data_IF_059632755630
#
_entry.id   IF_059632755630
#
_cell.length_a   1.000
_cell.length_b   1.000
_cell.length_c   1.000
_cell.angle_alpha   90.00
_cell.angle_beta   90.00
_cell.angle_gamma   90.00
#
_symmetry.space_group_name_H-M   'P 1'
#
loop_
_entity.id
_entity.type
_entity.pdbx_description
1 polymer ?
#
# COMPACT_ATOMS: atom_id res chain seq x y z
N UNK A 1 -27.73 7.75 7.24
CA UNK A 1 -26.81 9.75 7.12
C UNK A 1 -25.95 9.50 5.69
N UNK A 2 -25.76 9.69 5.26
CA UNK A 2 -24.64 10.07 3.85
C UNK A 2 -22.90 10.23 4.79
N UNK A 3 -22.08 9.48 4.33
CA UNK A 3 -20.97 9.74 5.20
C UNK A 3 -19.91 9.94 3.36
N UNK A 4 -18.65 10.31 3.50
CA UNK A 4 -17.75 10.17 2.45
C UNK A 4 -17.94 8.98 1.39
N UNK A 5 -17.93 7.83 1.98
CA UNK A 5 -17.92 6.50 1.30
C UNK A 5 -19.29 5.78 0.74
N UNK A 6 -20.34 6.63 1.55
CA UNK A 6 -21.84 5.81 0.99
C UNK A 6 -22.81 6.81 1.90
N UNK A 7 -23.63 5.22 2.42
CA UNK A 7 -24.38 5.78 3.49
C UNK A 7 -24.85 4.84 4.59
N UNK A 8 -24.79 5.02 5.31
CA UNK A 8 -25.00 4.22 6.62
C UNK A 8 -26.22 4.60 7.33
N UNK A 9 -26.64 3.30 8.31
CA UNK A 9 -27.62 3.36 9.21
C UNK A 9 -27.61 2.41 10.44
N UNK A 10 -27.94 2.88 11.55
CA UNK A 10 -27.83 1.88 12.56
C UNK A 10 -29.48 1.30 12.55
N UNK A 11 -29.73 0.05 13.01
CA UNK A 11 -30.76 -0.83 13.38
C UNK A 11 -30.65 -1.98 14.18
N UNK A 12 -31.27 -1.22 15.48
CA UNK A 12 -31.04 -1.94 16.59
C UNK A 12 -29.37 -2.02 17.29
N UNK A 13 -28.67 -3.04 17.40
CA UNK A 13 -27.25 -3.29 17.62
C UNK A 13 -26.59 -4.04 16.27
N UNK A 14 -27.06 -3.88 14.80
CA UNK A 14 -26.92 -3.73 13.67
C UNK A 14 -26.65 -2.36 12.70
N UNK A 15 -25.27 -2.73 12.28
CA UNK A 15 -25.29 -1.20 11.36
C UNK A 15 -25.43 -1.98 9.87
N UNK A 16 -25.76 -0.97 8.83
CA UNK A 16 -26.15 -1.23 7.63
C UNK A 16 -25.22 -0.25 6.77
N UNK A 17 -23.94 -0.53 5.79
CA UNK A 17 -23.46 0.26 5.61
C UNK A 17 -23.60 -0.08 3.81
N UNK A 18 -23.70 1.17 3.05
CA UNK A 18 -23.69 1.00 1.42
C UNK A 18 -22.39 1.76 1.28
N UNK A 19 -21.50 0.56 -0.13
CA UNK A 19 -20.16 1.55 -0.37
C UNK A 19 -20.44 1.97 -1.41
N UNK A 20 -20.12 2.99 -2.11
CA UNK A 20 -20.51 4.10 -3.83
C UNK A 20 -19.44 3.97 -4.24
N UNK A 21 -18.16 3.83 -3.25
CA UNK A 21 -16.85 4.92 -4.33
C UNK A 21 -15.94 4.13 -3.80
N UNK A 22 -14.73 3.13 -4.82
CA UNK A 22 -13.83 2.26 -4.30
C UNK A 22 -14.08 1.65 -3.11
N UNK A 23 -15.30 0.55 -3.48
CA UNK A 23 -15.70 0.05 -2.01
C UNK A 23 -14.48 -0.68 -1.46
N UNK A 24 -13.31 -1.40 -2.50
CA UNK A 24 -12.45 -2.12 -1.96
C UNK A 24 -11.49 -1.49 -0.85
N UNK A 25 -11.04 0.03 -1.05
CA UNK A 25 -10.55 0.81 -0.05
C UNK A 25 -11.78 1.68 1.16
N UNK A 26 -12.30 1.08 1.36
CA UNK A 26 -13.56 1.81 2.37
C UNK A 26 -13.81 1.08 3.79
N UNK A 27 -13.48 -0.40 3.56
CA UNK A 27 -13.59 -0.92 4.96
C UNK A 27 -13.37 -0.17 6.26
N UNK A 28 -11.99 0.14 6.09
CA UNK A 28 -11.49 0.87 7.25
C UNK A 28 -12.27 1.90 7.63
N UNK A 29 -12.62 3.06 6.72
CA UNK A 29 -13.54 4.24 7.45
C UNK A 29 -14.67 3.40 8.01
N UNK A 30 -15.41 2.43 7.12
CA UNK A 30 -16.72 1.27 7.68
C UNK A 30 -16.34 1.42 9.57
N UNK A 31 -15.11 0.44 9.89
CA UNK A 31 -14.39 0.19 11.02
C UNK A 31 -14.62 1.21 11.84
N UNK A 32 -13.60 2.42 11.24
CA UNK A 32 -13.29 3.24 12.21
C UNK A 32 -14.53 4.27 12.89
N UNK A 33 -15.69 4.31 11.71
CA UNK A 33 -16.83 5.05 12.04
C UNK A 33 -17.71 3.87 13.29
N UNK A 34 -18.19 2.51 13.39
CA UNK A 34 -18.70 1.67 14.30
C UNK A 34 -17.65 1.71 15.50
N UNK A 35 -16.44 1.48 15.21
CA UNK A 35 -15.55 1.36 16.90
C UNK A 35 -16.09 2.59 17.87
N UNK A 36 -16.94 3.47 17.27
CA UNK A 36 -17.18 4.45 18.26
C UNK A 36 -18.55 3.75 18.59
N UNK A 37 -19.50 3.18 18.45
CA UNK A 37 -20.90 2.99 18.61
C UNK A 37 -20.51 1.00 19.34
N UNK A 38 -21.58 1.12 19.69
CA UNK A 38 -22.01 0.24 20.18
C UNK A 38 -22.94 -1.11 19.48
N UNK A 39 -22.58 -1.16 18.29
CA UNK A 39 -22.61 -2.27 17.78
C UNK A 39 -21.96 -3.61 17.92
N UNK A 40 -22.89 -5.20 17.45
CA UNK A 40 -22.57 -6.44 17.77
C UNK A 40 -22.24 -7.01 16.09
N UNK A 41 -23.01 -6.27 14.96
CA UNK A 41 -22.39 -6.54 13.50
C UNK A 41 -22.82 -5.36 12.81
N UNK A 42 -22.11 -5.90 11.23
CA UNK A 42 -21.95 -4.76 10.39
C UNK A 42 -22.63 -5.95 9.29
N UNK A 43 -23.62 -5.37 8.30
CA UNK A 43 -23.25 -5.62 6.61
C UNK A 43 -23.15 -4.38 5.91
N UNK A 44 -22.00 -5.05 4.55
CA UNK A 44 -21.67 -4.32 3.74
C UNK A 44 -22.45 -4.35 2.47
N UNK A 45 -23.16 -3.47 2.30
CA UNK A 45 -23.46 -3.94 0.59
C UNK A 45 -22.75 -3.15 -0.24
N UNK A 46 -22.12 -3.51 -1.22
CA UNK A 46 -21.54 -3.83 -2.31
C UNK A 46 -21.73 -4.02 -3.74
N UNK A 47 -22.06 -2.90 -4.93
CA UNK A 47 -22.97 -3.31 -6.38
C UNK A 47 -21.72 -3.85 -7.01
N UNK A 48 -21.31 -3.97 -7.06
CA UNK A 48 -19.92 -4.60 -7.90
C UNK A 48 -19.52 -5.87 -7.06
N UNK A 49 -20.00 -7.59 -7.78
CA UNK A 49 -19.75 -8.34 -7.74
C UNK A 49 -18.16 -8.90 -7.22
N UNK A 50 -17.09 -8.58 -7.65
CA UNK A 50 -15.91 -8.64 -7.97
C UNK A 50 -15.28 -7.82 -6.17
N UNK A 51 -15.55 -6.66 -6.47
CA UNK A 51 -15.36 -5.39 -5.14
C UNK A 51 -16.00 -6.34 -3.72
N UNK A 52 -17.35 -6.56 -3.78
CA UNK A 52 -17.69 -7.16 -2.46
C UNK A 52 -16.90 -8.84 -2.09
N UNK A 53 -16.40 -9.42 -3.40
CA UNK A 53 -15.53 -10.29 -2.93
C UNK A 53 -14.18 -10.34 -2.16
N UNK A 54 -13.55 -8.75 -2.92
CA UNK A 54 -12.34 -8.53 -2.13
C UNK A 54 -12.94 -7.96 -0.81
N UNK A 55 -13.72 -7.10 -0.63
CA UNK A 55 -14.56 -6.58 0.77
C UNK A 55 -14.61 -7.95 1.93
N UNK A 56 -15.13 -8.76 1.52
CA UNK A 56 -15.35 -9.80 1.92
C UNK A 56 -14.42 -10.38 2.45
N UNK A 57 -13.08 -10.72 1.26
CA UNK A 57 -12.00 -11.41 2.19
C UNK A 57 -11.23 -10.86 3.17
N UNK A 58 -11.29 -9.36 3.00
CA UNK A 58 -10.19 -7.90 4.44
C UNK A 58 -11.14 -8.49 5.34
N UNK A 59 -12.74 -8.50 5.25
CA UNK A 59 -13.08 -8.55 6.19
C UNK A 59 -13.19 -9.91 7.47
N UNK A 60 -12.69 -10.39 6.58
CA UNK A 60 -12.08 -12.04 7.32
C UNK A 60 -11.25 -11.76 8.44
N UNK A 61 -10.27 -10.78 8.26
CA UNK A 61 -9.31 -10.35 8.81
C UNK A 61 -9.64 -9.96 10.83
N UNK A 62 -10.80 -9.88 11.00
CA UNK A 62 -11.19 -8.95 12.01
C UNK A 62 -12.57 -10.19 12.76
N UNK A 63 -12.54 -10.11 13.92
CA UNK A 63 -13.31 -10.61 15.16
C UNK A 63 -15.05 -10.11 15.09
N UNK A 64 -15.26 -8.32 14.57
CA UNK A 64 -16.30 -8.32 14.65
C UNK A 64 -17.01 -8.91 13.79
N UNK A 65 -18.39 -9.61 13.36
CA UNK A 65 -18.69 -10.08 12.72
C UNK A 65 -19.20 -9.02 11.50
N UNK A 66 -18.85 -9.02 10.37
CA UNK A 66 -18.87 -8.23 9.30
C UNK A 66 -19.57 -9.15 7.84
N UNK A 67 -20.67 -9.19 7.63
CA UNK A 67 -21.35 -9.67 6.72
C UNK A 67 -21.16 -8.53 5.09
N UNK A 68 -20.76 -9.12 4.02
CA UNK A 68 -20.67 -8.22 2.70
C UNK A 68 -21.63 -9.15 1.92
N UNK A 69 -22.69 -7.93 1.41
CA UNK A 69 -23.51 -8.37 0.15
C UNK A 69 -23.14 -7.80 -0.84
N UNK A 70 -23.15 -8.88 -2.11
CA UNK A 70 -23.83 -8.33 -3.58
C UNK A 70 -24.83 -7.40 -3.63
N UNK A 71 -24.84 -6.57 -4.00
CA UNK A 71 -26.23 -5.71 -4.78
C UNK A 71 -26.73 -5.95 -6.38
N UNK A 72 -27.63 -6.65 -6.24
CA UNK A 72 -28.40 -7.04 -7.59
C UNK A 72 -29.98 -6.69 -7.88
N UNK A 73 -29.94 -5.27 -7.84
CA UNK A 73 -31.24 -4.15 -8.18
C UNK A 73 -31.69 -3.88 -6.70
N UNK A 74 -32.90 -4.78 -6.08
CA UNK A 74 -33.19 -5.37 -4.65
C UNK A 74 -32.91 -6.68 -4.44
N UNK A 75 -32.11 -7.51 -4.40
CA UNK A 75 -31.98 -8.52 -4.21
C UNK A 75 -30.18 -8.90 -3.54
N UNK A 76 -30.28 -9.07 -2.31
CA UNK A 76 -28.90 -9.77 -2.02
C UNK A 76 -28.47 -10.97 -1.87
N UNK A 77 -27.07 -10.87 -2.21
CA UNK A 77 -26.51 -12.07 -1.95
C UNK A 77 -25.16 -12.35 -1.03
N UNK A 78 -24.92 -13.02 -0.50
CA UNK A 78 -23.93 -12.82 0.87
C UNK A 78 -22.53 -13.34 0.02
N UNK A 79 -21.65 -12.38 0.05
CA UNK A 79 -20.31 -12.12 -1.25
C UNK A 79 -19.34 -13.66 -0.99
N UNK A 80 -19.16 -14.42 -1.42
CA UNK A 80 -18.24 -15.53 -1.23
C UNK A 80 -16.84 -14.64 -1.13
N UNK A 81 -16.08 -14.92 -0.06
CA UNK A 81 -14.73 -14.09 -0.18
C UNK A 81 -13.51 -14.67 -1.00
N UNK A 82 -13.19 -12.96 -1.70
CA UNK A 82 -12.22 -13.99 -2.44
C UNK A 82 -10.96 -14.70 -2.21
N UNK A 83 -10.16 -15.33 -2.99
CA UNK A 83 -9.30 -15.75 -2.75
C UNK A 83 -7.85 -15.00 -2.41
N UNK A 84 -6.99 -15.32 -1.00
CA UNK A 84 -5.71 -14.56 -0.89
C UNK A 84 -5.40 -14.10 -2.07
N UNK A 85 -4.74 -13.01 -1.87
CA UNK A 85 -3.87 -12.18 -3.24
C UNK A 85 -2.62 -13.12 -3.51
N UNK A 86 -2.50 -13.30 -4.76
CA UNK A 86 -1.07 -14.37 -4.94
C UNK A 86 0.04 -13.46 -5.60
N UNK A 87 0.96 -13.87 -4.82
CA UNK A 87 2.60 -12.67 -5.25
C UNK A 87 3.19 -12.93 -6.72
N UNK A 88 2.92 -12.37 -7.41
CA UNK A 88 3.56 -12.80 -8.88
C UNK A 88 5.26 -12.52 -9.34
N UNK A 89 5.35 -13.34 -9.57
CA UNK A 89 7.25 -13.99 -9.97
C UNK A 89 7.47 -12.66 -10.81
N UNK A 90 8.82 -12.01 -10.59
CA UNK A 90 9.42 -10.83 -11.93
C UNK A 90 9.23 -11.92 -13.32
N UNK A 91 8.93 -10.68 -13.94
CA UNK A 91 8.99 -11.13 -15.79
C UNK A 91 10.19 -11.98 -15.97
N UNK A 92 10.31 -13.17 -16.57
CA UNK A 92 11.50 -13.35 -17.31
C UNK A 92 12.01 -12.74 -18.17
N UNK A 93 13.49 -13.04 -17.84
CA UNK A 93 14.37 -12.13 -18.74
C UNK A 93 15.26 -10.81 -18.65
N UNK A 94 14.62 -10.48 -17.42
CA UNK A 94 14.73 -9.04 -16.50
C UNK A 94 16.16 -9.32 -15.85
N UNK A 95 17.40 -10.77 -15.78
CA UNK A 95 18.08 -10.31 -14.26
C UNK A 95 19.07 -9.52 -15.04
N UNK A 96 19.43 -9.27 -16.45
CA UNK A 96 20.49 -7.90 -16.54
C UNK A 96 20.28 -6.46 -16.36
N UNK A 97 18.28 -5.87 -16.31
CA UNK A 97 17.92 -4.95 -16.25
C UNK A 97 18.43 -4.90 -14.47
N UNK A 98 17.90 -5.98 -13.88
CA UNK A 98 17.76 -5.54 -12.40
C UNK A 98 19.28 -5.67 -12.00
N UNK A 99 20.47 -6.04 -12.75
CA UNK A 99 21.78 -5.89 -12.46
C UNK A 99 22.20 -4.81 -12.50
N UNK A 100 21.72 -3.33 -13.77
CA UNK A 100 21.89 -2.67 -14.08
C UNK A 100 21.68 -2.01 -13.06
N UNK A 101 19.83 -1.39 -12.86
CA UNK A 101 19.17 -1.05 -11.69
C UNK A 101 19.97 -1.11 -10.60
N UNK A 102 20.95 -2.34 -10.07
CA UNK A 102 21.47 -2.78 -8.83
C UNK A 102 22.67 -1.43 -8.96
N UNK A 103 23.36 -1.77 -10.32
CA UNK A 103 24.65 -0.89 -10.29
C UNK A 103 24.51 0.72 -10.45
N UNK A 104 23.36 1.17 -11.11
CA UNK A 104 23.17 2.25 -10.90
C UNK A 104 22.72 2.99 -9.31
N UNK A 105 22.90 1.97 -8.38
CA UNK A 105 23.16 2.72 -7.04
C UNK A 105 20.73 2.80 -7.05
N UNK A 106 19.98 1.89 -7.25
CA UNK A 106 18.65 2.18 -6.68
C UNK A 106 18.32 0.99 -6.64
N UNK A 107 17.15 0.66 -6.04
CA UNK A 107 16.70 -0.31 -5.05
C UNK A 107 15.69 -1.40 -6.25
N UNK A 108 15.95 -2.50 -6.54
CA UNK A 108 14.83 -3.68 -7.27
C UNK A 108 13.85 -4.06 -6.58
N UNK A 109 13.04 -3.49 -6.77
CA UNK A 109 11.07 -3.65 -6.42
C UNK A 109 10.69 -4.45 -7.40
N UNK A 110 10.11 -5.60 -6.62
CA UNK A 110 9.18 -6.81 -7.84
C UNK A 110 7.80 -6.34 -6.93
N UNK A 111 6.70 -5.50 -7.67
CA UNK A 111 5.45 -5.27 -7.39
C UNK A 111 4.15 -5.87 -8.46
N UNK A 112 3.63 -6.83 -8.17
CA UNK A 112 2.21 -7.08 -9.17
C UNK A 112 3.19 -7.70 -10.28
N UNK A 113 3.97 -8.20 -10.17
CA UNK A 113 4.63 -8.69 -11.63
C UNK A 113 5.15 -7.91 -12.24
N UNK A 114 5.78 -6.73 -11.61
CA UNK A 114 6.15 -5.30 -12.63
C UNK A 114 7.39 -5.48 -11.30
N UNK A 115 8.97 -4.92 -12.28
CA UNK A 115 10.21 -4.90 -12.06
C UNK A 115 10.25 -3.39 -11.81
N UNK A 116 10.47 -2.28 -11.05
CA UNK A 116 10.61 -1.31 -10.61
C UNK A 116 11.79 -0.73 -10.17
N UNK A 117 12.61 0.36 -10.41
CA UNK A 117 13.60 1.23 -9.85
C UNK A 117 13.56 2.07 -8.90
N UNK A 118 13.51 2.07 -7.94
CA UNK A 118 13.46 2.73 -6.32
C UNK A 118 14.53 3.03 -5.97
N UNK A 119 14.28 4.79 -5.63
CA UNK A 119 15.30 5.51 -5.32
C UNK A 119 14.69 6.08 -3.98
N UNK A 120 15.06 5.95 -2.73
CA UNK A 120 14.40 6.50 -1.70
C UNK A 120 12.66 5.99 -1.54
N UNK A 121 12.54 5.33 -1.94
CA UNK A 121 11.38 4.81 -2.41
C UNK A 121 9.86 5.75 -3.43
N UNK A 122 10.84 6.36 -4.40
CA UNK A 122 10.52 6.68 -5.83
C UNK A 122 10.86 5.87 -6.73
N UNK A 123 9.77 5.18 -7.74
CA UNK A 123 9.86 4.73 -8.92
C UNK A 123 10.63 5.90 -9.90
N UNK A 124 11.59 5.41 -10.17
CA UNK A 124 12.48 6.23 -10.99
C UNK A 124 12.97 5.48 -12.41
N UNK A 125 12.75 4.53 -12.55
CA UNK A 125 12.41 3.67 -13.79
C UNK A 125 11.40 2.38 -13.46
N UNK A 126 10.62 1.86 -14.82
CA UNK A 126 10.13 0.70 -14.63
C UNK A 126 10.30 -0.42 -15.81
N UNK A 127 10.91 -1.39 -15.67
CA UNK A 127 10.83 -2.48 -16.81
C UNK A 127 8.96 -2.57 -17.51
N UNK A 128 9.51 -2.31 -19.20
CA UNK A 128 8.72 -3.05 -19.69
C UNK A 128 8.51 -3.79 -20.69
N UNK A 129 7.96 -4.14 -21.65
CA UNK A 129 7.77 -5.55 -22.84
C UNK A 129 8.19 -4.03 -23.67
N UNK A 130 9.67 -4.03 -24.50
CA UNK A 130 9.98 -3.90 -26.12
C UNK A 130 9.78 -4.77 -26.82
N UNK A 131 10.20 -4.13 -28.14
CA UNK A 131 10.02 -4.84 -29.43
C UNK A 131 11.26 -6.15 -29.73
N UNK A 132 12.41 -5.73 -28.79
CA UNK A 132 13.31 -6.64 -28.58
C UNK A 132 13.55 -7.49 -27.12
N UNK A 133 12.62 -7.53 -26.31
CA UNK A 133 12.57 -7.57 -24.99
C UNK A 133 12.59 -6.36 -24.06
N UNK A 134 12.42 -6.96 -22.76
CA UNK A 134 12.38 -6.22 -21.78
C UNK A 134 13.09 -4.95 -21.66
N UNK A 135 12.83 -3.75 -21.47
CA UNK A 135 13.79 -2.50 -21.28
C UNK A 135 13.47 -1.83 -20.45
N UNK A 136 14.06 -0.93 -19.81
CA UNK A 136 13.67 -0.24 -18.94
C UNK A 136 13.10 1.10 -19.67
N UNK A 137 12.17 1.56 -19.14
CA UNK A 137 11.68 2.86 -19.04
C UNK A 137 11.52 4.08 -18.04
N UNK A 138 12.48 4.83 -17.68
CA UNK A 138 13.04 5.72 -17.13
C UNK A 138 12.00 7.17 -16.94
N UNK A 139 11.73 7.51 -15.94
CA UNK A 139 11.65 8.42 -15.33
C UNK A 139 10.37 8.53 -14.27
N UNK A 140 9.95 9.19 -13.39
CA UNK A 140 9.28 9.73 -12.45
C UNK A 140 8.11 9.54 -12.73
N UNK A 141 7.27 8.83 -12.95
CA UNK A 141 5.79 8.37 -13.43
C UNK A 141 5.46 8.61 -14.44
N UNK A 142 4.17 8.28 -14.98
CA UNK A 142 3.84 8.01 -16.51
C UNK A 142 4.03 9.62 -17.06
N UNK A 143 3.95 10.44 -17.09
CA UNK A 143 3.91 11.75 -17.70
C UNK A 143 5.69 12.39 -17.80
N UNK A 144 5.99 11.71 -16.96
CA UNK A 144 7.16 12.09 -16.78
C UNK A 144 8.28 11.14 -17.89
N UNK A 145 7.91 10.21 -17.64
CA UNK A 145 8.67 8.93 -18.85
C UNK A 145 8.41 9.37 -20.06
N UNK A 146 6.82 9.59 -20.59
CA UNK A 146 6.72 10.17 -21.99
C UNK A 146 7.21 11.27 -22.01
N UNK A 147 7.68 12.05 -21.56
CA UNK A 147 8.07 13.35 -21.94
C UNK A 147 9.48 12.87 -21.80
N UNK A 148 10.04 12.29 -21.06
CA UNK A 148 11.81 11.95 -21.29
C UNK A 148 12.04 10.94 -22.49
N UNK A 149 11.27 9.87 -22.64
CA UNK A 149 11.37 8.93 -23.99
C UNK A 149 11.42 10.21 -25.29
N UNK A 150 10.51 11.29 -25.57
CA UNK A 150 10.55 12.10 -26.77
C UNK A 150 11.76 12.86 -26.13
N UNK A 151 12.23 14.03 -25.23
CA UNK A 151 13.48 14.86 -24.99
C UNK A 151 14.49 14.28 -25.44
N UNK A 152 14.75 12.68 -24.70
CA UNK A 152 16.01 11.79 -25.11
C UNK A 152 16.14 10.84 -26.00
N UNK A 153 15.35 10.97 -26.79
CA UNK A 153 15.45 9.72 -27.62
C UNK A 153 16.81 9.26 -28.32
N UNK A 154 17.25 8.22 -28.12
CA UNK A 154 18.62 7.53 -28.30
C UNK A 154 19.48 7.62 -27.42
N UNK A 155 19.38 7.90 -26.38
CA UNK A 155 19.84 8.11 -24.89
C UNK A 155 19.95 6.76 -24.49
N UNK A 156 21.61 6.17 -24.05
CA UNK A 156 21.19 4.70 -23.55
C UNK A 156 20.83 4.52 -21.89
N UNK A 157 19.46 3.56 -21.77
CA UNK A 157 19.16 3.26 -20.44
C UNK A 157 19.90 3.48 -18.85
N UNK A 158 21.56 3.04 -19.42
CA UNK A 158 21.79 3.22 -18.06
C UNK A 158 22.57 4.89 -17.71
N UNK A 159 22.69 5.41 -18.65
CA UNK A 159 22.85 7.05 -18.35
C UNK A 159 21.22 7.62 -18.30
N UNK A 160 20.57 7.30 -18.77
CA UNK A 160 19.25 7.99 -18.37
C UNK A 160 18.76 7.93 -16.89
N UNK A 161 19.25 6.51 -16.68
CA UNK A 161 19.10 6.02 -15.24
C UNK A 161 19.64 6.95 -14.32
N UNK A 162 20.95 7.12 -14.48
CA UNK A 162 21.73 7.66 -13.64
C UNK A 162 21.98 8.97 -14.00
N UNK A 163 21.79 9.41 -14.70
CA UNK A 163 20.90 11.43 -14.83
C UNK A 163 19.38 11.51 -13.57
N UNK A 164 18.69 10.47 -13.98
CA UNK A 164 17.21 10.69 -13.34
C UNK A 164 17.49 10.66 -11.56
N UNK A 165 18.84 9.14 -11.44
CA UNK A 165 18.60 9.12 -10.11
C UNK A 165 19.30 9.80 -9.57
N UNK A 166 20.67 10.76 -10.08
CA UNK A 166 21.23 12.09 -9.55
C UNK A 166 20.30 13.19 -9.43
N UNK A 167 19.51 13.45 -9.85
CA UNK A 167 18.12 14.44 -10.27
C UNK A 167 17.73 14.28 -8.56
N UNK A 168 16.75 13.45 -8.90
CA UNK A 168 15.90 12.82 -7.69
C UNK A 168 17.67 12.80 -6.28
N UNK A 169 18.24 12.31 -6.53
CA UNK A 169 18.91 12.62 -5.04
C UNK A 169 19.39 14.50 -4.34
N UNK A 170 19.69 15.10 -5.69
CA UNK A 170 19.72 16.89 -5.48
C UNK A 170 18.55 17.36 -4.77
N UNK A 171 17.66 16.39 -5.41
CA UNK A 171 15.77 17.32 -5.23
C UNK A 171 15.62 16.70 -3.51
N UNK A 172 15.75 15.58 -3.24
CA UNK A 172 15.05 15.00 -2.09
C UNK A 172 16.10 15.18 -0.59
N UNK A 173 17.30 15.77 -1.11
CA UNK A 173 18.40 16.31 -0.12
C UNK A 173 18.38 17.59 0.52
N UNK A 174 17.72 18.43 -0.65
CA UNK A 174 17.89 19.65 -0.45
C UNK A 174 16.89 20.44 0.65
N UNK A 175 16.60 20.40 1.72
CA UNK A 175 15.96 20.00 3.17
C UNK A 175 14.99 21.33 3.05
N UNK A 176 15.07 22.73 2.52
CA UNK A 176 13.66 23.78 2.22
C UNK A 176 13.08 23.22 0.64
N UNK A 177 13.80 22.15 0.09
CA UNK A 177 13.43 22.53 -1.37
C UNK A 177 11.53 22.64 -1.46
N UNK A 178 11.03 23.55 -2.04
CA UNK A 178 9.68 23.19 -2.80
C UNK A 178 9.75 22.12 -3.61
N UNK A 179 10.41 21.43 -4.42
CA UNK A 179 10.16 20.66 -5.44
C UNK A 179 8.86 19.71 -5.19
N UNK A 180 8.05 19.26 -6.20
CA UNK A 180 6.97 18.66 -5.89
C UNK A 180 7.88 16.98 -5.34
N UNK A 181 8.89 16.38 -6.41
CA UNK A 181 9.30 15.03 -5.76
C UNK A 181 9.98 15.12 -5.24
N UNK A 182 9.78 15.08 -3.38
CA UNK A 182 10.22 15.29 -2.35
C UNK A 182 8.63 14.89 -1.68
N UNK A 183 7.28 15.47 -2.18
CA UNK A 183 6.30 15.35 -1.09
C UNK A 183 5.64 13.59 -1.72
N UNK A 184 6.31 13.34 -2.88
CA UNK A 184 6.01 11.86 -3.76
C UNK A 184 5.91 10.42 -3.03
N UNK A 185 5.34 9.74 -3.37
CA UNK A 185 5.70 8.50 -2.62
C UNK A 185 6.18 8.54 -1.19
N UNK A 186 5.21 9.14 -0.54
CA UNK A 186 5.44 9.75 1.01
C UNK A 186 5.71 8.41 1.76
N UNK A 187 4.92 7.41 1.34
CA UNK A 187 4.47 6.06 1.99
C UNK A 187 5.97 5.19 2.22
N UNK A 188 5.98 4.70 0.41
CA UNK A 188 6.98 4.07 0.08
C UNK A 188 8.60 4.97 0.97
N UNK A 189 8.76 6.11 0.70
CA UNK A 189 9.55 6.77 1.71
C UNK A 189 9.84 6.43 3.20
N UNK A 190 8.83 6.29 3.95
CA UNK A 190 8.47 6.12 4.92
C UNK A 190 9.44 4.73 4.90
N UNK A 191 8.76 3.70 4.32
CA UNK A 191 8.92 2.24 4.05
C UNK A 191 11.17 2.31 3.61
N UNK A 192 11.13 2.94 2.70
CA UNK A 192 12.86 2.99 2.09
C UNK A 192 13.49 3.32 3.26
N UNK A 193 13.26 4.69 4.51
CA UNK A 193 14.21 4.93 5.41
C UNK A 193 13.94 3.55 6.54
N UNK A 194 12.71 3.15 7.08
CA UNK A 194 12.37 2.23 8.04
C UNK A 194 13.75 0.85 7.74
N UNK A 195 13.34 -0.02 6.35
CA UNK A 195 14.37 -0.37 5.79
C UNK A 195 15.72 -0.35 5.87
N UNK A 196 16.31 1.02 5.98
CA UNK A 196 17.46 1.83 6.00
C UNK A 196 17.97 1.56 7.81
N UNK A 197 16.63 1.70 8.45
CA UNK A 197 16.95 1.16 9.63
C UNK A 197 16.19 0.75 10.55
N UNK A 198 16.29 -0.50 11.03
CA UNK A 198 14.91 -1.81 11.24
C UNK A 198 14.93 -1.09 12.31
N UNK A 199 15.78 -0.81 13.08
CA UNK A 199 16.25 -0.76 14.79
C UNK A 199 15.21 0.27 15.30
N UNK A 200 15.34 1.63 14.46
CA UNK A 200 13.78 2.53 14.46
C UNK A 200 12.80 2.10 15.24
N UNK A 201 12.20 1.22 14.36
CA UNK A 201 11.04 0.50 15.34
C UNK A 201 11.02 -0.92 15.54
N UNK A 202 12.21 -1.29 16.79
CA UNK A 202 12.59 -2.29 16.94
C UNK A 202 12.62 -3.89 16.26
N UNK A 203 12.56 -3.70 14.90
CA UNK A 203 13.02 -4.19 14.00
C UNK A 203 14.46 -4.95 13.81
N UNK A 204 14.65 -6.17 13.40
CA UNK A 204 16.41 -6.65 13.52
C UNK A 204 16.25 -6.57 11.50
N UNK A 205 15.54 -6.66 10.82
CA UNK A 205 15.58 -6.60 9.44
C UNK A 205 14.07 -5.94 8.51
N UNK A 206 14.54 -5.31 7.75
CA UNK A 206 12.98 -5.75 7.03
C UNK A 206 12.94 -5.56 5.04
N UNK A 207 12.76 -6.11 4.41
CA UNK A 207 13.06 -5.76 3.58
C UNK A 207 11.31 -5.46 2.62
N UNK A 208 11.34 -4.93 1.44
CA UNK A 208 10.02 -4.30 0.71
C UNK A 208 9.35 -5.56 0.70
N UNK A 209 7.60 -5.48 0.39
CA UNK A 209 6.85 -6.62 0.05
C UNK A 209 5.84 -5.99 -0.87
N UNK A 210 5.41 -7.21 -1.68
CA UNK A 210 4.00 -5.51 -2.28
C UNK A 210 2.81 -5.78 -1.79
N UNK A 211 1.75 -5.09 -1.44
CA UNK A 211 0.32 -4.78 -0.72
C UNK A 211 -0.36 -6.13 -1.55
N UNK A 212 -1.70 -5.89 -1.42
CA UNK A 212 -2.73 -6.71 -1.81
C UNK A 212 -3.66 -6.12 -3.13
N UNK A 213 -3.93 -4.77 -3.04
CA UNK A 213 -4.10 -3.95 -3.80
C UNK A 213 -3.18 -3.03 -4.88
N UNK A 214 -2.71 -3.34 -6.08
CA UNK A 214 -1.78 -2.52 -7.11
C UNK A 214 -2.05 -0.96 -6.96
N UNK A 215 -1.26 0.11 -7.26
CA UNK A 215 -1.31 1.52 -6.96
C UNK A 215 -1.36 1.71 -8.28
N UNK A 216 -2.54 2.73 -8.26
CA UNK A 216 -3.07 2.88 -9.74
C UNK A 216 -1.50 4.60 -10.48
N UNK A 217 -0.59 4.71 -9.46
CA UNK A 217 0.08 5.99 -10.23
C UNK A 217 1.04 6.16 -8.60
N UNK A 218 1.96 6.75 -8.86
CA UNK A 218 3.21 7.88 -7.76
C UNK A 218 2.45 8.58 -7.21
N UNK A 219 1.07 9.08 -7.23
CA UNK A 219 0.07 10.17 -6.52
C UNK A 219 -0.69 9.30 -5.43
N UNK A 220 -0.37 7.80 -5.91
CA UNK A 220 -1.33 6.92 -5.36
C UNK A 220 -1.25 6.86 -3.87
N UNK A 221 -1.86 7.25 -2.85
CA UNK A 221 -1.66 6.74 -1.45
C UNK A 221 -2.52 5.55 -1.03
N UNK A 222 -1.17 4.44 -0.51
CA UNK A 222 -1.76 2.82 -0.12
C UNK A 222 -0.68 2.70 0.29
N UNK A 223 -0.67 1.84 1.49
CA UNK A 223 0.07 1.35 2.40
C UNK A 223 1.61 1.01 1.66
N UNK A 224 3.15 1.20 1.97
CA UNK A 224 4.17 0.61 1.75
C UNK A 224 4.35 -0.56 2.60
N UNK A 225 4.64 -1.46 2.05
CA UNK A 225 4.69 -2.92 3.01
C UNK A 225 5.82 -3.52 2.94
N UNK A 226 6.52 -3.65 4.13
CA UNK A 226 7.93 -4.38 4.33
C UNK A 226 7.61 -5.77 4.67
N UNK A 227 8.17 -6.26 4.54
CA UNK A 227 8.38 -7.83 6.03
C UNK A 227 10.31 -7.93 6.44
N UNK A 228 9.85 -9.02 7.25
CA UNK A 228 10.89 -9.07 8.34
C UNK A 228 10.87 -9.57 9.77
N UNK A 229 11.99 -9.34 10.42
CA UNK A 229 12.21 -10.12 11.75
C UNK A 229 12.49 -8.93 12.97
N UNK A 230 11.74 -9.14 13.85
CA UNK A 230 11.74 -8.51 15.53
C UNK A 230 11.67 -9.69 16.52
N UNK A 231 13.07 -9.38 17.12
CA UNK A 231 13.41 -10.93 18.62
C UNK A 231 12.94 -12.12 18.13
N UNK A 232 13.27 -12.74 16.83
CA UNK A 232 13.21 -13.51 16.12
C UNK A 232 11.67 -14.70 15.77
N UNK A 233 10.39 -13.40 15.80
CA UNK A 233 9.68 -13.75 15.17
C UNK A 233 9.21 -12.55 13.75
N UNK A 234 8.63 -13.41 13.12
CA UNK A 234 8.19 -12.61 11.79
C UNK A 234 7.33 -11.23 12.01
N UNK A 235 7.89 -10.21 11.34
CA UNK A 235 6.92 -8.94 11.28
C UNK A 235 6.44 -8.31 10.06
N UNK A 236 4.81 -7.75 10.16
CA UNK A 236 4.84 -7.22 8.08
C UNK A 236 4.39 -5.68 8.93
N UNK A 237 5.07 -4.71 8.32
CA UNK A 237 5.18 -3.14 8.70
C UNK A 237 4.37 -2.48 7.60
N UNK A 238 3.66 -2.05 7.47
CA UNK A 238 2.64 -0.86 6.83
C UNK A 238 3.08 0.38 7.19
N UNK A 239 3.66 1.45 6.15
CA UNK A 239 3.78 2.09 6.12
C UNK A 239 2.89 3.09 5.94
N UNK A 240 2.59 4.66 6.58
CA UNK A 240 1.24 5.56 5.89
C UNK A 240 1.63 6.76 6.32
N UNK A 241 1.13 7.96 5.13
CA UNK A 241 1.25 9.27 5.77
C UNK A 241 0.17 9.94 5.35
N UNK A 242 -0.29 10.46 6.00
CA UNK A 242 -1.83 11.36 6.37
C UNK A 242 -3.03 10.34 6.83
N UNK A 243 -3.79 11.22 6.72
CA UNK A 243 -5.30 10.34 7.24
C UNK A 243 -5.94 9.29 6.28
N UNK A 244 -4.94 8.16 6.27
CA UNK A 244 -5.53 6.67 5.65
C UNK A 244 -6.24 5.96 6.75
N UNK A 245 -7.62 5.77 6.54
CA UNK A 245 -8.75 5.10 7.74
C UNK A 245 -8.33 3.42 7.03
N UNK A 246 -8.14 2.79 5.72
CA UNK A 246 -7.85 1.70 5.82
C UNK A 246 -6.88 1.24 5.02
N UNK A 247 -5.63 1.93 5.83
CA UNK A 247 -4.33 1.11 6.35
C UNK A 247 -4.67 -0.22 6.93
N UNK A 248 -5.49 -0.18 8.25
CA UNK A 248 -5.61 -1.63 8.94
C UNK A 248 -6.01 -1.92 7.85
N UNK A 249 -7.06 -2.61 7.40
CA UNK A 249 -7.60 -3.50 6.87
C UNK A 249 -6.15 -3.72 5.25
N UNK A 250 -5.74 -3.01 4.80
CA UNK A 250 -4.83 -3.27 3.60
C UNK A 250 -3.86 -4.01 4.23
N UNK A 251 -3.05 -3.57 5.36
CA UNK A 251 -1.72 -3.89 5.66
C UNK A 251 -2.47 -5.73 6.22
N UNK A 252 -3.91 -5.83 7.05
CA UNK A 252 -3.91 -7.05 7.47
C UNK A 252 -4.32 -8.15 6.30
N UNK A 253 -4.71 -7.47 5.03
CA UNK A 253 -4.86 -8.18 3.87
C UNK A 253 -3.35 -8.77 3.53
N UNK A 254 -2.49 -7.67 3.33
CA UNK A 254 -0.88 -8.39 2.68
C UNK A 254 -0.18 -8.56 4.17
N UNK A 255 -0.84 -9.13 5.50
CA UNK A 255 -0.30 -10.40 6.53
C UNK A 255 -1.04 -11.88 6.27
N UNK A 256 -1.90 -11.27 5.95
CA UNK A 256 -2.76 -12.67 4.86
C UNK A 256 -1.96 -13.16 3.98
N UNK A 257 -0.98 -12.68 3.20
CA UNK A 257 -0.43 -12.91 1.51
C UNK A 257 0.86 -13.25 2.04
N UNK A 258 1.63 -12.81 2.86
CA UNK A 258 3.04 -13.13 3.00
C UNK A 258 3.25 -13.48 4.12
N UNK A 259 2.77 -13.58 5.22
CA UNK A 259 2.52 -14.52 6.72
C UNK A 259 1.48 -14.15 7.50
N UNK A 260 0.85 -14.95 7.30
CA UNK A 260 -0.28 -15.22 8.42
C UNK A 260 -0.49 -14.85 9.79
N UNK A 261 0.86 -14.97 10.60
CA UNK A 261 1.13 -15.12 11.53
C UNK A 261 1.81 -14.32 12.33
N UNK A 262 2.55 -13.50 11.50
CA UNK A 262 3.28 -12.43 11.84
C UNK A 262 2.58 -11.27 12.49
N UNK A 263 3.55 -10.86 13.68
CA UNK A 263 3.35 -9.15 13.93
C UNK A 263 2.45 -8.21 13.05
N UNK A 264 1.58 -7.68 13.49
CA UNK A 264 0.99 -6.84 12.35
C UNK A 264 1.57 -5.05 13.24
N UNK A 265 2.25 -4.12 12.74
CA UNK A 265 3.17 -3.01 13.17
C UNK A 265 2.70 -1.80 11.87
N UNK A 266 1.52 -0.96 11.94
CA UNK A 266 1.58 0.35 11.48
C UNK A 266 2.14 1.44 11.90
N UNK A 267 3.05 1.68 10.84
CA UNK A 267 3.73 2.80 11.11
C UNK A 267 3.48 4.31 10.50
N UNK A 268 3.05 5.24 10.96
CA UNK A 268 2.56 6.64 10.69
C UNK A 268 3.19 7.89 11.18
N UNK A 269 3.39 8.74 10.64
CA UNK A 269 3.59 10.13 11.18
C UNK A 269 2.59 10.84 12.91
N UNK A 270 3.38 10.57 13.86
CA UNK A 270 2.51 10.87 14.80
C UNK A 270 1.37 12.10 14.47
N UNK A 271 1.35 12.82 14.00
CA UNK A 271 -0.11 13.92 13.47
C UNK A 271 -1.16 13.23 13.09
N UNK A 272 -0.81 11.81 12.50
CA UNK A 272 -1.97 10.73 11.24
C UNK A 272 -1.87 9.83 12.86
N UNK A 273 -1.44 9.61 14.02
CA UNK A 273 -1.86 8.45 14.86
C UNK A 273 -3.06 9.00 15.38
N UNK A 274 -4.43 8.88 14.70
CA UNK A 274 -5.74 8.84 14.71
C UNK A 274 -5.95 7.58 16.35
N UNK A 275 -7.31 8.02 17.21
CA UNK A 275 -7.49 7.02 17.86
C UNK A 275 -8.52 6.28 17.22
N UNK A 276 -9.16 6.24 16.17
CA UNK A 276 -10.10 5.52 15.33
C UNK A 276 -8.90 4.46 14.87
N UNK A 277 -7.98 5.00 14.30
CA UNK A 277 -6.64 4.05 13.52
C UNK A 277 -6.36 2.74 14.54
N UNK A 278 -6.32 3.06 15.77
CA UNK A 278 -5.63 2.35 16.74
C UNK A 278 -6.96 1.41 17.13
N UNK A 279 -8.81 1.72 17.37
CA UNK A 279 -9.45 0.78 17.73
C UNK A 279 -9.54 0.15 16.70
N UNK A 280 -9.78 0.30 15.27
CA UNK A 280 -9.37 -0.40 14.41
C UNK A 280 -8.56 -1.49 13.94
N UNK A 281 -6.97 -1.29 14.39
CA UNK A 281 -6.42 -2.15 14.62
C UNK A 281 -6.50 -3.05 15.89
N UNK A 282 -7.19 -3.14 16.88
CA UNK A 282 -7.40 -3.54 17.98
C UNK A 282 -8.77 -4.52 17.55
N UNK A 283 -9.47 -4.27 16.59
CA UNK A 283 -10.78 -5.24 16.05
C UNK A 283 -10.11 -6.91 15.20
N UNK A 284 -8.92 -6.46 14.97
CA UNK A 284 -8.49 -7.50 14.37
C UNK A 284 -7.78 -8.71 15.18
N UNK A 285 -8.56 -9.85 14.58
CA UNK A 285 -8.43 -11.13 14.86
C UNK A 285 -6.92 -11.55 15.81
N UNK A 286 -5.83 -10.84 15.54
CA UNK A 286 -4.52 -10.81 16.01
C UNK A 286 -4.11 -9.24 15.94
N UNK A 287 -4.23 -8.55 17.52
CA UNK A 287 -4.40 -6.77 17.06
C UNK A 287 -3.52 -6.54 16.56
N UNK A 288 -3.22 -5.79 15.96
CA UNK A 288 -2.10 -4.96 15.39
C UNK A 288 -1.44 -3.69 16.29
N UNK A 289 -0.14 -3.61 16.13
CA UNK A 289 0.20 -2.57 16.97
C UNK A 289 0.16 -1.03 16.25
N UNK A 290 0.20 0.28 16.29
CA UNK A 290 0.56 1.71 15.58
C UNK A 290 1.31 1.99 16.51
N UNK A 291 2.52 2.16 15.97
CA UNK A 291 3.42 3.17 16.47
C UNK A 291 3.81 4.37 15.13
N UNK A 292 4.09 5.25 15.81
CA UNK A 292 4.83 6.79 15.43
C UNK A 292 5.73 6.53 14.45
N UNK A 293 5.96 7.03 13.78
CA UNK A 293 7.36 6.96 12.81
C UNK A 293 8.28 7.76 13.84
N UNK A 294 9.53 7.98 13.14
CA UNK A 294 10.07 8.59 13.95
C UNK A 294 10.71 10.02 13.48
N UNK A 295 10.79 10.85 14.66
CA UNK A 295 10.64 12.51 13.99
C UNK A 295 11.57 13.29 13.07
N UNK A 296 12.32 12.58 12.57
CA UNK A 296 13.01 12.88 11.03
C UNK A 296 12.54 12.02 9.78
N UNK A 297 11.46 11.35 10.11
CA UNK A 297 10.61 10.79 9.05
C UNK A 297 9.37 10.94 8.35
N UNK A 298 9.19 12.04 9.81
CA UNK A 298 7.45 12.60 9.16
C UNK A 298 6.96 13.95 9.16
#
# INVERSE_FOLDING_TARGET
MSLPFGAATVLGDRAVVLLASEPTRQLGPVLAWISARTVSSVDVLVDEPSDAAVVARRAGAFDLPVTVWSVDGRSLTAAEPAPPHVVAPPPEGVETLCELIRAAGAEVIVEHGVVTAELLGLEVARVVDGPDGPQLDVGVGRHDREAFGVFHAGMPAPEALAKVIEAVRHERAAPDGTHPMRRLAAERRLRAALVADPASIGAESLHPVEGTLPRSGVDDRSVAVALGTAQGETVIVGCVVGPDLDAVPSLADARRTHDPSAELILVLPARDRLPAVERVAALLRRPGIVRSAPADLA
#
